data_IF_231414096568
#
_entry.id   IF_231414096568
#
_cell.length_a   1.000
_cell.length_b   1.000
_cell.length_c   1.000
_cell.angle_alpha   90.00
_cell.angle_beta   90.00
_cell.angle_gamma   90.00
#
_symmetry.space_group_name_H-M   'P 1'
#
loop_
_entity.id
_entity.type
_entity.pdbx_description
1 polymer ?
#
# COMPACT_ATOMS: atom_id res chain seq x y z
N UNK A 1 -34.43 -16.94 13.97
CA UNK A 1 -32.44 -16.58 13.58
C UNK A 1 -32.89 -15.48 12.80
N UNK A 2 -32.02 -14.61 12.84
CA UNK A 2 -32.07 -13.48 11.78
C UNK A 2 -30.30 -13.80 10.79
N UNK A 3 -30.24 -14.31 9.72
CA UNK A 3 -29.15 -14.00 9.35
C UNK A 3 -29.01 -12.79 8.80
N UNK A 4 -28.54 -11.80 9.53
CA UNK A 4 -28.92 -10.63 8.73
C UNK A 4 -26.53 -10.50 8.44
N UNK A 5 -26.52 -11.00 6.99
CA UNK A 5 -24.94 -10.57 6.90
C UNK A 5 -24.65 -9.07 6.56
N UNK A 6 -24.62 -8.66 8.11
CA UNK A 6 -23.76 -7.30 8.13
C UNK A 6 -22.40 -6.85 7.72
N UNK A 7 -22.31 -5.75 6.70
CA UNK A 7 -21.01 -5.65 6.23
C UNK A 7 -20.49 -4.43 6.55
N UNK A 8 -19.22 -4.17 6.91
CA UNK A 8 -18.56 -2.83 7.41
C UNK A 8 -17.94 -2.79 6.17
N UNK A 9 -17.73 -1.49 5.43
CA UNK A 9 -16.88 -1.12 4.47
C UNK A 9 -15.55 -0.44 4.14
N UNK A 10 -15.08 -0.71 3.60
CA UNK A 10 -13.92 -0.42 3.69
C UNK A 10 -13.18 0.42 2.51
N UNK A 11 -13.41 1.76 2.52
CA UNK A 11 -12.97 2.58 1.54
C UNK A 11 -11.52 2.71 1.52
N UNK A 12 -10.63 2.07 0.76
CA UNK A 12 -9.09 2.61 0.41
C UNK A 12 -8.95 3.42 -0.37
N UNK A 13 -8.89 4.63 -0.39
CA UNK A 13 -8.60 5.43 -0.94
C UNK A 13 -6.84 5.77 -1.08
N UNK A 14 -6.64 5.56 -2.61
CA UNK A 14 -5.09 6.61 -3.08
C UNK A 14 -3.98 5.80 -3.00
N UNK A 15 -3.30 5.37 -4.06
CA UNK A 15 -1.99 5.05 -4.05
C UNK A 15 -0.95 5.57 -4.17
N UNK A 16 -0.40 6.44 -3.35
CA UNK A 16 1.25 7.55 -3.61
C UNK A 16 2.61 6.22 -3.85
N UNK A 17 2.83 6.29 -5.06
CA UNK A 17 4.58 5.91 -5.91
C UNK A 17 5.37 6.20 -5.30
N UNK A 18 5.82 6.49 -4.05
CA UNK A 18 7.29 7.30 -3.58
C UNK A 18 8.46 6.54 -4.59
N UNK A 19 8.74 7.27 -5.29
CA UNK A 19 10.15 6.93 -6.00
C UNK A 19 10.96 7.80 -5.45
N UNK A 20 11.66 6.85 -4.24
CA UNK A 20 12.93 7.63 -4.32
C UNK A 20 13.84 8.24 -4.62
N UNK A 21 14.03 9.06 -5.58
CA UNK A 21 15.77 9.29 -6.53
C UNK A 21 16.74 9.80 -5.83
N UNK A 22 17.24 9.06 -5.45
CA UNK A 22 18.87 9.61 -4.68
C UNK A 22 19.41 10.13 -5.86
N UNK A 23 19.45 11.73 -6.19
CA UNK A 23 19.69 12.53 -7.01
C UNK A 23 21.44 12.55 -6.66
N UNK A 24 22.27 11.96 -7.23
CA UNK A 24 23.77 12.46 -6.97
C UNK A 24 24.36 13.52 -7.48
N UNK A 25 24.71 14.52 -6.81
CA UNK A 25 25.24 15.35 -7.02
C UNK A 25 26.58 15.22 -8.05
N UNK A 26 26.80 15.55 -9.17
CA UNK A 26 28.45 15.05 -9.65
C UNK A 26 28.96 16.54 -9.68
N UNK A 27 30.00 16.78 -8.97
CA UNK A 27 30.94 18.00 -9.39
C UNK A 27 32.09 17.31 -10.33
N UNK A 28 32.26 18.27 -11.02
CA UNK A 28 32.84 18.77 -12.37
C UNK A 28 34.10 18.52 -11.78
N UNK A 29 34.96 17.88 -12.32
CA UNK A 29 36.37 18.10 -12.47
C UNK A 29 36.90 16.95 -13.85
N UNK A 30 37.74 18.21 -14.47
CA UNK A 30 37.77 17.69 -15.77
C UNK A 30 39.56 17.31 -15.53
N UNK A 31 39.62 16.02 -16.41
CA UNK A 31 41.04 15.78 -17.38
C UNK A 31 41.30 14.38 -17.97
N UNK A 32 41.45 14.40 -19.26
CA UNK A 32 42.40 13.61 -20.28
C UNK A 32 42.02 12.02 -19.89
N UNK A 33 40.79 11.61 -21.08
CA UNK A 33 41.69 10.02 -21.47
C UNK A 33 41.26 8.97 -21.23
N UNK A 34 40.61 8.87 -22.67
CA UNK A 34 40.66 6.81 -23.00
C UNK A 34 39.85 5.87 -22.06
N UNK A 35 38.38 5.34 -23.34
CA UNK A 35 38.27 3.85 -22.50
C UNK A 35 36.92 3.87 -22.30
N UNK A 36 35.82 4.27 -23.48
CA UNK A 36 34.49 3.53 -23.04
C UNK A 36 33.96 2.53 -22.31
N UNK A 37 33.42 2.87 -21.33
CA UNK A 37 32.52 2.06 -20.74
C UNK A 37 31.29 2.73 -20.15
N UNK A 38 30.38 2.34 -21.40
CA UNK A 38 28.94 3.01 -21.32
C UNK A 38 28.32 2.31 -20.11
N UNK A 39 28.33 2.35 -18.47
CA UNK A 39 27.69 1.57 -18.10
C UNK A 39 26.40 1.73 -18.19
N UNK A 40 25.68 1.13 -18.69
CA UNK A 40 24.29 1.11 -19.10
C UNK A 40 23.91 1.29 -16.98
N UNK A 41 23.52 2.28 -16.54
CA UNK A 41 22.71 2.28 -15.54
C UNK A 41 21.35 1.76 -15.57
N UNK A 42 20.77 0.81 -15.23
CA UNK A 42 19.40 0.27 -15.46
C UNK A 42 18.88 1.56 -14.10
N UNK A 43 17.68 2.29 -14.70
CA UNK A 43 17.40 3.02 -14.36
C UNK A 43 16.20 2.48 -13.79
N UNK A 44 16.01 2.30 -12.37
CA UNK A 44 14.66 1.76 -11.79
C UNK A 44 13.52 2.20 -11.80
N UNK A 45 12.60 1.51 -11.79
CA UNK A 45 11.52 1.61 -12.40
C UNK A 45 10.33 1.76 -10.72
N UNK A 46 9.53 2.73 -10.74
CA UNK A 46 8.89 2.32 -9.80
C UNK A 46 8.01 1.18 -9.68
N UNK A 47 7.66 0.97 -8.56
CA UNK A 47 6.59 -0.33 -8.45
C UNK A 47 5.33 0.35 -8.90
N UNK A 48 4.07 -0.71 -9.35
CA UNK A 48 2.59 -0.71 -9.32
C UNK A 48 1.58 -1.40 -8.49
N UNK A 49 0.80 -0.57 -8.06
CA UNK A 49 -0.14 -1.35 -7.83
C UNK A 49 -1.49 -1.90 -8.68
N UNK A 50 -1.59 -2.76 -8.73
CA UNK A 50 -2.76 -3.85 -9.88
C UNK A 50 -3.92 -3.93 -9.47
N UNK A 51 -4.09 -3.66 -8.40
CA UNK A 51 -5.83 -4.25 -8.26
C UNK A 51 -6.33 -3.06 -7.40
N UNK A 52 -6.35 -1.90 -7.94
CA UNK A 52 -7.14 -0.57 -7.38
C UNK A 52 -8.61 -0.80 -7.15
N UNK A 53 -8.75 -1.62 -5.82
CA UNK A 53 -10.70 -1.35 -5.01
C UNK A 53 -10.59 -0.32 -4.22
N UNK A 54 -11.28 0.73 -5.11
CA UNK A 54 -11.61 1.85 -3.91
C UNK A 54 -12.64 1.48 -2.94
N UNK A 55 -13.38 0.26 -3.05
CA UNK A 55 -14.19 0.47 -2.21
C UNK A 55 -14.44 -1.68 -2.23
N UNK A 56 -14.17 -2.01 -0.56
CA UNK A 56 -14.20 -3.46 -0.45
C UNK A 56 -15.39 -3.76 0.99
N UNK A 57 -16.49 -4.44 0.41
CA UNK A 57 -17.17 -5.20 1.56
C UNK A 57 -16.71 -6.34 2.35
N UNK A 58 -16.65 -5.81 3.61
CA UNK A 58 -15.86 -6.97 4.58
C UNK A 58 -17.33 -7.75 5.22
N UNK A 59 -17.10 -8.96 5.36
CA UNK A 59 -18.61 -9.05 6.69
C UNK A 59 -17.53 -8.90 7.97
N UNK A 60 -18.86 -8.58 9.07
CA UNK A 60 -18.33 -8.68 10.63
C UNK A 60 -17.86 -9.69 10.87
N UNK A 61 -16.90 -9.64 12.16
CA UNK A 61 -16.70 -10.42 12.95
C UNK A 61 -15.60 -11.44 12.31
N UNK A 62 -14.63 -10.79 11.11
CA UNK A 62 -13.80 -11.69 10.63
C UNK A 62 -12.37 -10.48 10.39
N UNK A 63 -11.36 -11.11 10.96
CA UNK A 63 -10.13 -9.95 10.76
C UNK A 63 -9.74 -10.00 9.55
N UNK A 64 -10.36 -11.45 8.17
CA UNK A 64 -9.19 -10.89 7.13
C UNK A 64 -9.85 -9.76 6.36
N UNK A 65 -8.93 -8.76 5.62
CA UNK A 65 -10.11 -7.48 4.95
C UNK A 65 -9.91 -7.92 3.73
N UNK A 66 -8.44 -7.33 2.66
CA UNK A 66 -7.77 -7.81 1.79
C UNK A 66 -6.85 -7.71 1.48
N UNK A 67 -6.08 -8.38 0.12
CA UNK A 67 -5.10 -8.38 -0.49
C UNK A 67 -4.31 -7.13 -1.52
N UNK A 68 -3.36 -6.76 -1.11
CA UNK A 68 -2.70 -5.56 -2.29
C UNK A 68 -1.79 -6.77 -3.10
N UNK A 69 -2.15 -6.14 -4.40
CA UNK A 69 -0.98 -6.86 -5.15
C UNK A 69 -0.73 -5.52 -6.03
N UNK A 70 0.87 -6.07 -6.10
CA UNK A 70 1.71 -4.66 -6.73
C UNK A 70 2.90 -5.60 -7.43
N UNK A 71 3.31 -5.09 -8.58
CA UNK A 71 4.39 -5.70 -9.21
C UNK A 71 5.68 -4.43 -9.53
N UNK A 72 6.78 -5.20 -9.49
CA UNK A 72 7.77 -4.11 -9.67
C UNK A 72 8.64 -4.77 -11.07
N UNK A 73 9.06 -3.59 -11.66
CA UNK A 73 9.31 -4.33 -13.27
C UNK A 73 11.22 -4.79 -12.89
N UNK A 74 11.93 -4.57 -11.90
CA UNK A 74 12.91 -4.64 -11.69
C UNK A 74 13.23 -5.62 -10.91
N UNK A 75 11.92 -6.67 -10.31
CA UNK A 75 11.70 -7.48 -9.32
C UNK A 75 12.57 -7.01 -8.23
N UNK A 76 12.41 -5.49 -7.41
CA UNK A 76 12.68 -4.65 -6.33
C UNK A 76 11.56 -5.41 -4.88
N UNK A 77 12.21 -5.72 -4.04
CA UNK A 77 11.62 -6.03 -2.50
C UNK A 77 10.35 -4.56 -2.43
N UNK A 78 9.25 -4.83 -2.84
CA UNK A 78 8.24 -4.35 -2.11
C UNK A 78 8.01 -4.15 -0.41
N UNK A 79 8.08 -2.92 -0.08
CA UNK A 79 7.48 -2.81 1.13
C UNK A 79 6.31 -2.11 0.96
N UNK A 80 4.83 -2.38 2.37
CA UNK A 80 4.23 -1.78 1.86
C UNK A 80 3.80 -1.27 3.42
N UNK A 81 3.18 -0.14 3.53
CA UNK A 81 2.53 0.56 4.78
C UNK A 81 1.54 1.27 4.49
N UNK A 82 0.68 1.33 5.87
CA UNK A 82 -0.97 1.82 6.19
C UNK A 82 -0.64 3.37 6.83
N UNK A 83 -1.34 3.73 6.11
CA UNK A 83 -1.80 5.32 6.51
C UNK A 83 -3.48 5.62 6.78
N UNK A 84 -3.90 7.13 7.15
CA UNK A 84 -5.27 7.47 6.97
C UNK A 84 -5.45 7.27 8.50
N UNK A 85 -6.74 8.08 8.50
CA UNK A 85 -7.66 7.95 9.81
C UNK A 85 -7.99 6.61 10.43
N UNK A 86 -8.41 5.73 9.65
CA UNK A 86 -8.37 4.68 10.51
C UNK A 86 -7.08 3.13 10.18
N UNK A 87 -6.18 3.99 10.00
CA UNK A 87 -5.01 3.14 9.65
C UNK A 87 -4.40 2.14 10.89
N UNK A 88 -4.50 2.63 12.32
CA UNK A 88 -4.49 2.15 13.47
C UNK A 88 -5.14 0.91 13.56
N UNK A 89 -6.27 0.55 13.04
CA UNK A 89 -7.45 -0.74 13.19
C UNK A 89 -6.70 -1.94 12.06
N UNK A 90 -5.89 -1.75 11.29
CA UNK A 90 -5.44 -2.44 10.47
C UNK A 90 -3.86 -2.99 10.45
N UNK A 91 -3.56 -4.06 9.99
CA UNK A 91 -2.17 -4.38 9.50
C UNK A 91 -1.86 -4.58 8.71
N UNK A 92 -0.84 -4.69 7.63
CA UNK A 92 -0.44 -5.04 6.59
C UNK A 92 1.29 -6.09 6.88
N UNK A 93 1.05 -7.11 5.90
CA UNK A 93 2.16 -7.85 6.22
C UNK A 93 2.98 -7.53 4.62
N UNK A 94 4.59 -7.91 4.67
CA UNK A 94 5.26 -8.01 4.06
C UNK A 94 4.85 -8.44 2.65
N UNK A 95 3.70 -9.44 2.24
CA UNK A 95 3.15 -10.11 1.18
C UNK A 95 1.86 -9.15 0.51
N UNK A 96 1.41 -8.20 1.15
CA UNK A 96 0.87 -7.40 0.90
C UNK A 96 -0.70 -7.22 1.62
N UNK A 97 -0.83 -8.40 2.72
CA UNK A 97 -1.88 -9.17 2.86
C UNK A 97 -2.52 -7.54 4.07
N UNK A 98 -3.66 -7.35 3.94
CA UNK A 98 -4.06 -6.50 5.10
C UNK A 98 -5.32 -7.09 5.73
N UNK A 99 -5.09 -7.28 7.34
CA UNK A 99 -6.01 -7.50 8.37
C UNK A 99 -6.65 -6.37 9.61
N UNK A 100 -7.46 -6.65 9.57
CA UNK A 100 -7.55 -5.83 10.89
C UNK A 100 -7.19 -6.08 11.90
N UNK A 101 -6.84 -5.23 13.08
CA UNK A 101 -6.41 -5.56 14.36
C UNK A 101 -7.35 -6.44 14.99
N UNK A 102 -8.18 -6.18 15.07
CA UNK A 102 -9.68 -6.68 16.02
C UNK A 102 -11.05 -6.75 14.70
N UNK A 103 -11.53 -7.61 14.73
CA UNK A 103 -12.67 -8.05 13.72
C UNK A 103 -13.47 -6.97 13.71
N UNK A 104 -14.13 -6.12 13.06
CA UNK A 104 -15.28 -5.38 12.92
C UNK A 104 -16.87 -6.21 13.49
N UNK A 105 -17.29 -4.87 14.27
CA UNK A 105 -18.47 -5.05 14.84
C UNK A 105 -18.96 -3.87 13.87
N UNK A 106 -20.22 -4.29 13.32
CA UNK A 106 -21.55 -3.51 12.64
C UNK A 106 -22.35 -2.95 14.07
N UNK A 107 -22.76 -3.72 15.15
CA UNK A 107 -23.37 -2.79 15.91
C UNK A 107 -22.50 -2.05 16.46
N UNK A 108 -21.43 -2.14 17.06
CA UNK A 108 -20.23 -1.40 17.60
C UNK A 108 -19.15 -1.05 16.76
N UNK A 109 -18.98 0.09 16.26
CA UNK A 109 -17.97 0.51 14.83
C UNK A 109 -17.04 0.62 15.72
N UNK A 110 -15.80 0.84 15.18
CA UNK A 110 -14.57 1.25 16.16
C UNK A 110 -13.67 1.91 14.99
N UNK A 111 -14.67 2.46 13.58
CA UNK A 111 -14.09 3.70 13.03
C UNK A 111 -14.37 4.80 13.89
N UNK A 112 -12.68 5.92 13.16
CA UNK A 112 -13.22 7.25 13.57
C UNK A 112 -14.13 7.86 13.97
N UNK A 113 -15.61 7.76 13.11
CA UNK A 113 -16.72 8.71 13.13
C UNK A 113 -17.82 7.37 12.98
N UNK A 114 -17.62 6.44 13.40
CA UNK A 114 -18.55 5.50 14.04
C UNK A 114 -19.82 4.82 12.61
N UNK A 115 -19.63 4.95 11.35
CA UNK A 115 -20.14 4.93 10.22
C UNK A 115 -19.78 3.77 9.24
N UNK A 116 -19.31 2.85 9.87
CA UNK A 116 -18.68 1.38 9.68
C UNK A 116 -18.01 1.49 8.09
N UNK A 117 -17.34 2.93 7.91
CA UNK A 117 -16.34 3.18 6.61
C UNK A 117 -15.08 3.13 7.32
N UNK A 118 -14.34 1.84 6.94
CA UNK A 118 -13.01 2.10 7.17
C UNK A 118 -12.01 3.22 6.55
N UNK A 119 -11.19 4.04 6.58
CA UNK A 119 -10.50 4.81 5.92
C UNK A 119 -8.91 4.78 5.87
N UNK A 120 -8.51 4.15 5.01
CA UNK A 120 -7.12 3.55 4.69
C UNK A 120 -6.21 4.20 3.43
N UNK A 121 -5.20 4.19 3.85
CA UNK A 121 -4.32 4.38 2.54
C UNK A 121 -3.06 3.81 2.29
N UNK A 122 -2.42 3.50 1.23
CA UNK A 122 -1.69 1.80 1.07
C UNK A 122 -0.55 2.52 0.42
N UNK A 123 0.97 2.59 0.70
CA UNK A 123 1.95 3.24 0.12
C UNK A 123 3.06 1.99 -0.12
N UNK A 124 3.44 2.20 -1.52
CA UNK A 124 4.71 0.85 -1.12
C UNK A 124 5.83 1.91 -1.68
#
# INVERSE_FOLDING_TARGET
MKNTNRFAYILTVLFITSCGGGGGGGSSMSDGGGGGGYGSGSSNSAPTITNTSLSISVVENQISAFSVIATDADNDSLTYTISGTDSSLFAISTAGVVTFSTAPDFEIPSDADSDNIYLSLIHI
#
